data_IF_194894087896
#
_entry.id   IF_194894087896
#
_cell.length_a   1.000
_cell.length_b   1.000
_cell.length_c   1.000
_cell.angle_alpha   90.00
_cell.angle_beta   90.00
_cell.angle_gamma   90.00
#
_symmetry.space_group_name_H-M   'P 1'
#
loop_
_entity.id
_entity.type
_entity.pdbx_description
1 polymer ?
#
# COMPACT_ATOMS: atom_id res chain seq x y z
N UNK A 1 -21.32 -25.35 -4.70
CA UNK A 1 -19.73 -25.17 -3.94
C UNK A 1 -19.74 -23.40 -2.85
N UNK A 2 -18.56 -24.05 -2.13
CA UNK A 2 -18.58 -22.99 -0.87
C UNK A 2 -18.06 -22.14 -1.54
N UNK A 3 -18.52 -20.55 -1.40
CA UNK A 3 -17.87 -19.35 -1.95
C UNK A 3 -16.80 -19.14 -0.52
N UNK A 4 -15.52 -19.36 -0.88
CA UNK A 4 -14.29 -19.41 -0.19
C UNK A 4 -14.65 -17.87 -0.04
N UNK A 5 -14.07 -17.25 0.77
CA UNK A 5 -14.12 -15.97 0.86
C UNK A 5 -12.65 -15.57 0.57
N UNK A 6 -12.63 -14.55 -0.37
CA UNK A 6 -11.22 -14.33 -1.22
C UNK A 6 -10.58 -13.74 -0.58
N UNK A 7 -8.78 -13.75 -0.82
CA UNK A 7 -8.17 -12.64 0.04
C UNK A 7 -8.10 -11.41 0.00
N UNK A 8 -8.04 -10.54 0.73
CA UNK A 8 -7.87 -9.11 -0.37
C UNK A 8 -6.63 -8.52 -0.58
N UNK A 9 -5.52 -9.35 -0.32
CA UNK A 9 -4.59 -8.70 -1.65
C UNK A 9 -3.84 -7.77 -1.80
N UNK A 10 -4.60 -6.27 -0.90
CA UNK A 10 -3.97 -4.97 -0.67
C UNK A 10 -3.06 -4.95 -0.60
N UNK A 11 -1.64 -3.89 -1.51
CA UNK A 11 -0.15 -3.78 -0.82
C UNK A 11 -0.22 -3.27 0.37
N UNK A 12 0.25 -3.67 1.03
CA UNK A 12 0.35 -3.26 2.58
C UNK A 12 1.85 -2.15 2.77
N UNK A 13 1.98 -1.18 3.74
CA UNK A 13 2.46 -0.35 3.91
C UNK A 13 4.19 -0.92 4.19
N UNK A 14 4.52 -2.54 4.43
CA UNK A 14 5.57 -3.35 4.29
C UNK A 14 6.27 -3.46 2.66
N UNK A 15 5.21 -3.52 1.86
CA UNK A 15 5.51 -3.87 0.19
C UNK A 15 4.49 -5.17 0.15
N UNK A 16 4.35 -6.06 1.09
CA UNK A 16 3.64 -7.27 1.39
C UNK A 16 2.14 -7.01 0.69
N UNK A 17 1.54 -8.29 0.17
CA UNK A 17 0.18 -8.27 0.12
C UNK A 17 -0.48 -8.60 1.52
N UNK A 18 -1.72 -8.15 1.38
CA UNK A 18 -2.51 -8.43 2.44
C UNK A 18 -3.11 -10.04 2.77
N UNK A 19 -2.64 -10.83 3.26
CA UNK A 19 -3.65 -12.15 3.36
C UNK A 19 -4.97 -12.04 4.11
N UNK A 20 -5.34 -10.98 4.86
CA UNK A 20 -6.44 -11.05 5.50
C UNK A 20 -7.91 -11.56 4.70
N UNK A 21 -8.41 -12.21 5.10
CA UNK A 21 -9.85 -12.35 4.20
C UNK A 21 -10.51 -11.02 4.06
N UNK A 22 -10.86 -10.99 2.54
CA UNK A 22 -11.92 -10.07 1.84
C UNK A 22 -13.10 -10.29 2.75
N UNK A 23 -13.88 -9.21 3.11
CA UNK A 23 -15.45 -8.97 3.80
C UNK A 23 -16.73 -9.97 2.91
N UNK A 24 -17.54 -10.67 2.95
CA UNK A 24 -18.71 -11.74 2.38
C UNK A 24 -18.73 -10.18 0.92
N UNK A 25 -18.35 -10.48 -0.09
CA UNK A 25 -19.58 -9.69 -1.28
C UNK A 25 -18.33 -8.39 -1.37
N UNK A 26 -17.19 -8.18 -0.61
CA UNK A 26 -16.07 -7.24 -0.78
C UNK A 26 -15.16 -7.96 -1.54
N UNK A 27 -14.10 -7.04 -2.05
CA UNK A 27 -13.03 -7.74 -2.60
C UNK A 27 -11.99 -7.86 -1.76
N UNK A 28 -12.16 -6.82 -0.76
CA UNK A 28 -11.02 -6.06 0.02
C UNK A 28 -11.71 -5.92 2.21
N UNK A 29 -10.89 -6.47 2.50
CA UNK A 29 -10.42 -6.50 4.04
C UNK A 29 -11.33 -5.20 4.53
N UNK A 30 -11.72 -5.27 5.49
CA UNK A 30 -12.31 -4.16 6.51
C UNK A 30 -11.21 -3.08 6.08
N UNK A 31 -10.35 -3.60 6.63
CA UNK A 31 -8.81 -2.35 6.71
C UNK A 31 -8.24 -1.66 5.46
N UNK A 32 -9.05 -2.22 4.16
CA UNK A 32 -8.71 -1.79 2.91
C UNK A 32 -10.01 -1.35 1.99
N UNK A 33 -11.07 -1.60 3.06
CA UNK A 33 -12.54 -0.60 2.15
C UNK A 33 -13.02 0.58 2.32
N UNK A 34 -11.90 1.40 1.58
CA UNK A 34 -12.73 2.85 1.87
C UNK A 34 -12.07 3.76 2.17
N UNK A 35 -11.65 4.82 1.68
CA UNK A 35 -10.88 6.89 2.14
C UNK A 35 -9.77 6.82 3.07
N UNK A 36 -8.88 5.38 3.35
CA UNK A 36 -8.18 6.21 4.18
C UNK A 36 -6.35 5.88 2.94
N UNK A 37 -6.69 5.20 2.18
CA UNK A 37 -5.66 5.21 1.52
C UNK A 37 -5.04 6.35 0.95
N UNK A 38 -5.92 7.44 0.63
CA UNK A 38 -5.13 8.52 -0.20
C UNK A 38 -3.92 8.92 0.60
N UNK A 39 -4.44 9.53 2.33
CA UNK A 39 -3.15 9.91 3.03
C UNK A 39 -2.05 9.01 3.08
N UNK A 40 -2.54 7.86 3.04
CA UNK A 40 -1.07 6.87 3.48
C UNK A 40 0.00 6.60 2.34
N UNK A 41 -0.68 6.66 1.20
CA UNK A 41 0.12 6.97 -0.19
C UNK A 41 0.22 8.36 -0.54
N UNK A 42 -0.27 9.33 -0.41
CA UNK A 42 0.39 10.18 -0.15
C UNK A 42 1.70 10.60 0.56
N UNK A 43 1.65 10.41 1.92
CA UNK A 43 2.74 10.42 2.63
C UNK A 43 3.94 9.48 2.25
N UNK A 44 3.80 8.47 1.55
CA UNK A 44 4.24 7.39 0.99
C UNK A 44 5.35 7.96 -0.35
N UNK A 45 4.54 8.84 -1.25
CA UNK A 45 5.03 9.43 -2.20
C UNK A 45 6.11 10.49 -1.32
N UNK A 46 5.52 11.46 -0.55
CA UNK A 46 6.27 12.39 -0.15
C UNK A 46 7.56 11.68 0.33
N UNK A 47 8.07 10.62 1.20
CA UNK A 47 8.96 10.43 2.12
C UNK A 47 9.93 9.64 0.19
N UNK A 48 9.56 9.45 -0.55
CA UNK A 48 10.06 8.82 -1.83
C UNK A 48 10.74 9.78 -2.70
N UNK A 49 10.13 11.22 -2.85
CA UNK A 49 11.06 11.85 -3.05
C UNK A 49 11.62 12.68 -2.70
N UNK A 50 11.72 12.34 -0.97
CA UNK A 50 12.49 13.27 0.12
C UNK A 50 13.82 12.35 0.14
N UNK A 51 13.91 10.68 -0.29
CA UNK A 51 14.83 10.10 -0.66
C UNK A 51 15.19 10.38 -1.76
N UNK A 52 15.06 10.84 -3.03
CA UNK A 52 15.70 10.70 -4.79
C UNK A 52 16.11 12.03 -4.03
N UNK A 53 15.89 12.87 -3.81
CA UNK A 53 16.56 14.21 -3.35
C UNK A 53 17.47 14.16 -2.29
N UNK A 54 17.24 13.39 -1.92
CA UNK A 54 18.76 12.88 -0.70
C UNK A 54 19.98 12.09 -1.49
N UNK A 55 19.36 11.28 -1.71
CA UNK A 55 20.33 10.51 -3.11
C UNK A 55 20.76 11.81 -3.83
N UNK A 56 20.18 12.53 -4.66
CA UNK A 56 20.57 13.50 -5.75
C UNK A 56 21.68 14.33 -5.22
N UNK A 57 21.36 14.61 -3.47
CA UNK A 57 22.17 15.28 -2.91
C UNK A 57 23.69 14.87 -2.84
N UNK A 58 23.83 13.52 -2.40
CA UNK A 58 25.14 12.91 -2.19
C UNK A 58 25.53 12.42 -3.49
N UNK A 59 25.14 12.70 -4.86
CA UNK A 59 25.31 12.15 -6.05
C UNK A 59 26.85 13.57 -6.26
N UNK A 60 28.05 13.14 -5.84
CA UNK A 60 28.79 13.83 -6.25
C UNK A 60 29.06 14.30 -8.09
N UNK A 61 28.91 15.96 -7.88
CA UNK A 61 29.39 15.97 -9.37
C UNK A 61 30.69 15.90 -9.83
N UNK A 62 30.97 14.93 -10.63
CA UNK A 62 31.56 15.05 -11.61
C UNK A 62 32.65 16.08 -12.20
#
# INVERSE_FOLDING_TARGET
>A
MARTQSTCGARTKHGGRCQRLAMVGASRCNLHRGDWATYTIERDRQRQREQERARARKRPKR
#
